data_IF_458975261014
#
_entry.id   IF_458975261014
#
_cell.length_a   1.000
_cell.length_b   1.000
_cell.length_c   1.000
_cell.angle_alpha   90.00
_cell.angle_beta   90.00
_cell.angle_gamma   90.00
#
_symmetry.space_group_name_H-M   'P 1'
#
loop_
_entity.id
_entity.type
_entity.pdbx_description
1 polymer ?
#
# COMPACT_ATOMS: atom_id res chain seq x y z
N UNK A 1 10.56 -12.47 7.77
CA UNK A 1 10.06 -11.07 8.12
C UNK A 1 8.69 -10.94 9.20
N UNK A 2 8.33 -10.79 10.22
CA UNK A 2 6.77 -10.57 10.79
C UNK A 2 6.12 -9.29 11.07
N UNK A 3 5.24 -8.40 10.11
CA UNK A 3 4.47 -7.62 10.20
C UNK A 3 3.39 -7.74 9.55
N UNK A 4 1.92 -7.31 10.13
CA UNK A 4 1.06 -7.21 9.41
C UNK A 4 1.01 -6.59 7.75
N UNK A 5 -0.12 -5.42 7.95
CA UNK A 5 -0.14 -5.04 6.53
C UNK A 5 1.09 -4.53 5.90
N UNK A 6 1.80 -3.87 7.16
CA UNK A 6 3.56 -3.36 6.18
C UNK A 6 4.27 -4.40 5.95
N UNK A 7 4.35 -6.13 6.45
CA UNK A 7 5.03 -7.43 6.08
C UNK A 7 5.47 -7.31 4.98
N UNK A 8 4.78 -7.31 3.71
CA UNK A 8 4.99 -6.93 2.44
C UNK A 8 5.72 -6.63 1.82
N UNK A 9 5.50 -4.98 2.45
CA UNK A 9 6.67 -4.06 1.89
C UNK A 9 7.68 -4.12 2.43
N UNK A 10 7.99 -4.38 4.05
CA UNK A 10 9.04 -4.32 4.90
C UNK A 10 9.92 -5.50 4.17
N UNK A 11 9.05 -7.17 3.65
CA UNK A 11 10.35 -7.83 3.35
C UNK A 11 11.01 -7.62 2.00
N UNK A 12 9.71 -6.50 1.35
CA UNK A 12 10.94 -5.91 -0.39
C UNK A 12 11.51 -5.22 0.07
N UNK A 13 11.99 -4.01 1.22
CA UNK A 13 12.93 -3.58 1.54
C UNK A 13 13.99 -4.13 1.92
N UNK A 14 13.74 -5.29 2.86
CA UNK A 14 14.54 -5.70 3.68
C UNK A 14 15.66 -6.80 2.52
N UNK A 15 14.80 -7.53 0.91
CA UNK A 15 15.20 -7.78 0.21
C UNK A 15 16.30 -6.98 -0.64
N UNK A 16 15.95 -6.09 -1.31
CA UNK A 16 16.31 -4.88 -1.73
C UNK A 16 18.04 -4.30 -0.76
N UNK A 17 17.56 -3.93 0.34
CA UNK A 17 18.75 -3.73 1.46
C UNK A 17 19.73 -4.81 1.15
N UNK A 18 19.70 -6.01 0.94
CA UNK A 18 20.35 -7.35 1.04
C UNK A 18 21.39 -7.86 -0.16
N UNK A 19 20.62 -7.08 -1.46
CA UNK A 19 21.29 -7.10 -3.01
C UNK A 19 22.23 -5.53 -2.52
N UNK A 20 21.44 -4.75 -2.20
CA UNK A 20 22.11 -3.22 -2.31
C UNK A 20 23.66 -3.73 -1.80
N UNK A 21 23.62 -4.30 -0.72
CA UNK A 21 24.83 -3.75 0.33
C UNK A 21 25.87 -5.39 0.20
N UNK A 22 25.40 -6.03 -1.19
CA UNK A 22 26.03 -7.51 -2.04
C UNK A 22 25.81 -8.72 -0.97
N UNK A 23 25.37 -9.01 0.46
CA UNK A 23 25.12 -9.93 1.24
C UNK A 23 24.49 -10.75 0.21
N UNK A 24 23.14 -10.81 -1.19
CA UNK A 24 22.75 -11.48 -1.70
C UNK A 24 22.88 -10.95 -3.02
N UNK A 25 22.77 -12.23 -4.42
CA UNK A 25 23.18 -11.08 -5.73
C UNK A 25 21.37 -11.30 -5.89
N UNK A 26 20.73 -12.30 -5.64
CA UNK A 26 19.60 -12.35 -5.94
C UNK A 26 18.71 -12.97 -4.27
N UNK A 27 17.58 -12.23 -4.20
CA UNK A 27 16.59 -12.67 -3.42
C UNK A 27 15.26 -12.57 -3.65
N UNK A 28 14.60 -13.59 -3.40
CA UNK A 28 13.28 -13.88 -3.52
C UNK A 28 12.38 -13.40 -2.54
N UNK A 29 11.39 -12.55 -2.44
CA UNK A 29 10.18 -12.38 -1.55
C UNK A 29 9.19 -13.07 -2.02
N UNK A 30 8.50 -14.28 -0.90
CA UNK A 30 7.42 -14.51 -1.22
C UNK A 30 6.49 -14.41 -0.39
N UNK A 31 5.39 -13.77 -0.56
CA UNK A 31 4.22 -13.78 0.49
C UNK A 31 2.89 -14.50 0.20
N UNK A 32 2.00 -15.24 0.83
CA UNK A 32 0.49 -15.19 0.61
C UNK A 32 -0.23 -15.63 2.03
N UNK A 33 -1.56 -15.56 1.69
CA UNK A 33 -2.65 -16.11 2.88
C UNK A 33 -3.81 -15.81 2.34
N UNK A 34 -4.58 -16.81 3.45
CA UNK A 34 -6.36 -16.64 3.18
C UNK A 34 -6.93 -15.70 4.08
N UNK A 35 -8.22 -15.12 3.61
CA UNK A 35 -8.28 -13.87 4.48
C UNK A 35 -9.12 -14.68 5.42
N UNK A 36 -9.73 -15.73 5.43
CA UNK A 36 -10.60 -16.22 6.73
C UNK A 36 -9.76 -16.87 7.86
N UNK A 37 -8.25 -16.99 7.50
CA UNK A 37 -7.76 -16.87 8.49
C UNK A 37 -7.08 -15.51 9.46
N UNK A 38 -7.62 -14.23 9.05
CA UNK A 38 -7.20 -13.22 9.63
C UNK A 38 -8.42 -12.62 10.44
N UNK A 39 -9.09 -13.28 11.49
CA UNK A 39 -9.88 -12.87 12.85
C UNK A 39 -11.15 -13.36 11.43
N UNK A 40 -11.91 -13.76 10.33
CA UNK A 40 -12.80 -13.17 9.87
C UNK A 40 -13.50 -14.29 10.08
N UNK A 41 -14.48 -14.79 10.48
CA UNK A 41 -15.33 -16.12 10.40
C UNK A 41 -16.63 -15.75 9.20
N UNK A 42 -15.77 -16.74 8.15
CA UNK A 42 -16.79 -16.23 6.93
C UNK A 42 -17.90 -16.84 6.75
N UNK A 43 -18.12 -17.88 8.06
CA UNK A 43 -19.46 -18.84 8.47
C UNK A 43 -20.54 -17.44 9.27
N UNK A 44 -19.96 -16.46 9.66
CA UNK A 44 -20.82 -15.64 10.40
C UNK A 44 -21.05 -14.27 9.91
N UNK A 45 -20.53 -14.53 8.86
CA UNK A 45 -20.20 -13.31 7.37
C UNK A 45 -21.71 -13.95 7.04
N UNK A 46 -21.52 -14.73 6.19
CA UNK A 46 -22.51 -15.55 5.73
C UNK A 46 -23.91 -15.17 6.64
N UNK A 47 -24.46 -15.87 7.95
CA UNK A 47 -25.17 -15.72 8.84
C UNK A 47 -26.02 -14.05 8.56
N UNK A 48 -24.52 -13.45 8.65
CA UNK A 48 -25.21 -11.87 8.59
C UNK A 48 -25.37 -11.01 7.69
N UNK A 49 -25.92 -11.92 6.51
CA UNK A 49 -25.74 -11.31 5.21
C UNK A 49 -24.55 -10.19 4.59
N UNK A 50 -23.22 -10.70 5.50
CA UNK A 50 -21.83 -9.88 4.66
C UNK A 50 -21.46 -10.60 3.88
N UNK A 51 -20.70 -9.93 2.86
CA UNK A 51 -20.29 -11.07 2.49
C UNK A 51 -18.94 -11.35 2.48
N UNK A 52 -19.18 -12.54 2.07
CA UNK A 52 -18.26 -13.97 2.52
C UNK A 52 -16.86 -13.61 1.92
N UNK A 53 -15.78 -14.06 2.51
CA UNK A 53 -14.85 -13.72 1.99
C UNK A 53 -13.31 -14.90 1.85
N UNK A 54 -14.55 -16.19 1.77
CA UNK A 54 -13.70 -17.82 1.77
C UNK A 54 -12.47 -17.99 0.90
N UNK A 55 -13.11 -16.97 -0.24
CA UNK A 55 -12.25 -17.31 -1.83
C UNK A 55 -11.41 -16.26 -1.66
N UNK A 56 -11.07 -15.16 -0.47
CA UNK A 56 -10.26 -14.31 -1.12
C UNK A 56 -8.78 -14.65 -1.02
N UNK A 57 -7.85 -15.61 -1.72
CA UNK A 57 -6.37 -15.77 -1.10
C UNK A 57 -5.39 -15.00 -2.53
N UNK A 58 -4.80 -14.13 -2.16
CA UNK A 58 -3.62 -13.43 -1.89
C UNK A 58 -2.21 -13.70 -2.01
N UNK A 59 -1.73 -14.14 -2.87
CA UNK A 59 -0.07 -14.37 -2.26
C UNK A 59 0.70 -12.85 -4.03
N UNK A 60 1.73 -13.19 -3.74
CA UNK A 60 2.76 -12.45 -4.58
C UNK A 60 4.62 -13.00 -4.39
N UNK A 61 5.13 -13.35 -5.38
CA UNK A 61 6.41 -13.50 -5.78
C UNK A 61 6.98 -12.34 -6.09
N UNK A 62 8.10 -11.74 -5.92
CA UNK A 62 9.22 -10.62 -6.50
C UNK A 62 10.24 -11.48 -6.25
N UNK A 63 11.45 -11.29 -7.08
CA UNK A 63 12.49 -11.36 -7.24
C UNK A 63 13.43 -10.14 -7.03
N UNK A 64 14.43 -9.81 -6.27
CA UNK A 64 14.96 -8.47 -6.07
C UNK A 64 16.88 -8.57 -6.11
N UNK A 65 17.31 -8.14 -7.46
CA UNK A 65 18.70 -8.00 -7.30
C UNK A 65 19.41 -6.81 -7.50
N UNK A 66 20.68 -6.87 -7.87
CA UNK A 66 21.54 -5.73 -7.84
C UNK A 66 20.61 -4.97 -8.98
N UNK A 67 20.95 -3.55 -8.98
CA UNK A 67 20.95 -2.60 -9.83
C UNK A 67 21.46 -2.69 -11.28
N UNK A 68 21.02 -2.98 -12.36
CA UNK A 68 21.45 -3.55 -13.64
C UNK A 68 21.92 -2.13 -14.34
N UNK A 69 21.30 -1.00 -13.92
CA UNK A 69 21.16 0.07 -15.02
C UNK A 69 19.87 0.23 -15.75
N UNK A 70 18.81 -0.41 -15.90
CA UNK A 70 18.06 -1.00 -17.11
C UNK A 70 17.03 -0.96 -16.55
N UNK A 71 16.46 -1.92 -15.23
CA UNK A 71 15.17 -2.16 -14.85
C UNK A 71 15.05 -0.79 -13.73
N UNK A 72 13.66 -0.91 -13.45
CA UNK A 72 13.67 0.28 -12.74
C UNK A 72 13.55 -0.46 -11.32
N UNK A 73 14.30 0.94 -10.09
CA UNK A 73 14.97 0.36 -9.44
C UNK A 73 14.02 1.18 -7.85
N UNK A 74 14.58 -0.17 -6.72
CA UNK A 74 13.66 0.47 -5.23
C UNK A 74 14.93 1.65 -4.79
N UNK A 75 14.36 2.82 -4.76
CA UNK A 75 15.12 4.10 -3.93
C UNK A 75 15.37 3.67 -2.16
N UNK A 76 16.06 3.02 -1.96
CA UNK A 76 16.74 2.85 -0.42
C UNK A 76 16.88 4.31 0.10
N UNK A 77 17.72 5.34 -0.26
CA UNK A 77 18.15 6.58 0.09
C UNK A 77 16.94 7.35 0.95
N UNK A 78 15.33 7.04 0.06
CA UNK A 78 14.29 8.26 0.67
C UNK A 78 12.97 7.02 1.13
N UNK A 79 13.35 5.92 2.00
CA UNK A 79 12.25 5.10 2.95
C UNK A 79 11.52 6.07 3.35
N UNK A 80 10.48 5.36 3.44
CA UNK A 80 9.41 6.77 4.56
C UNK A 80 9.35 5.19 5.70
N UNK A 81 9.31 5.89 7.34
CA UNK A 81 8.92 5.09 8.37
C UNK A 81 8.11 5.99 9.19
N UNK A 82 7.30 5.10 9.87
CA UNK A 82 6.37 5.55 10.87
C UNK A 82 6.85 4.88 11.99
N UNK A 83 7.53 5.48 13.09
CA UNK A 83 7.66 5.12 14.21
C UNK A 83 6.44 4.71 15.37
N UNK A 84 6.58 3.18 15.83
CA UNK A 84 5.58 2.98 16.64
C UNK A 84 5.87 3.64 17.83
N UNK A 85 4.78 4.61 18.75
CA UNK A 85 4.55 5.40 20.21
C UNK A 85 4.96 7.08 19.45
N UNK A 86 5.20 7.29 18.09
CA UNK A 86 4.77 8.23 17.40
C UNK A 86 3.51 8.93 17.33
N UNK A 87 2.52 7.78 17.74
CA UNK A 87 1.08 8.15 17.74
C UNK A 87 0.21 7.26 16.54
N UNK A 88 -1.27 6.79 16.75
CA UNK A 88 -1.70 6.62 15.55
C UNK A 88 -2.68 7.72 15.02
N UNK A 89 -2.42 8.71 14.85
CA UNK A 89 -3.01 9.78 14.46
C UNK A 89 -2.76 9.53 12.87
N UNK A 90 -3.56 9.48 11.60
CA UNK A 90 -3.91 8.94 10.47
C UNK A 90 -2.49 10.01 9.81
N UNK A 91 -2.99 11.35 9.54
CA UNK A 91 -2.65 12.43 9.33
C UNK A 91 -0.69 12.11 9.70
N UNK A 92 -0.04 12.24 10.71
CA UNK A 92 0.97 11.69 11.52
C UNK A 92 1.38 10.25 10.71
N UNK A 93 1.25 9.10 10.23
CA UNK A 93 1.40 8.24 9.61
C UNK A 93 1.33 8.57 8.30
N UNK A 94 0.28 9.16 7.44
CA UNK A 94 0.48 9.55 6.37
C UNK A 94 1.54 10.56 5.93
N UNK A 95 1.68 11.73 6.85
CA UNK A 95 2.85 12.34 6.36
C UNK A 95 4.59 11.50 6.62
N UNK A 96 4.61 10.93 7.20
CA UNK A 96 6.30 9.90 7.64
C UNK A 96 6.24 9.05 6.70
N UNK A 97 5.15 8.31 5.41
CA UNK A 97 5.07 7.10 4.67
C UNK A 97 4.40 8.01 3.38
N UNK A 98 4.28 9.38 3.12
CA UNK A 98 4.38 9.74 2.00
C UNK A 98 4.82 11.45 1.63
N UNK A 99 4.71 11.85 2.97
CA UNK A 99 5.75 13.25 2.39
C UNK A 99 6.99 13.36 2.98
N UNK A 100 7.56 12.75 3.65
CA UNK A 100 8.96 13.28 4.51
C UNK A 100 9.65 12.24 3.13
N UNK A 101 9.61 10.77 2.90
CA UNK A 101 10.29 10.21 1.70
C UNK A 101 10.73 11.24 0.51
N UNK A 102 9.89 11.80 -0.51
CA UNK A 102 9.99 12.56 -1.57
C UNK A 102 10.96 13.82 -1.06
N UNK A 103 10.22 14.56 0.03
CA UNK A 103 11.02 15.78 0.42
C UNK A 103 12.85 15.21 0.82
N UNK A 104 12.83 14.04 1.34
CA UNK A 104 14.70 13.58 1.58
C UNK A 104 14.79 13.61 0.57
N UNK A 105 14.41 12.99 -0.85
CA UNK A 105 14.82 12.94 -2.31
C UNK A 105 14.65 14.52 -2.84
N UNK A 106 14.24 15.36 -2.13
CA UNK A 106 14.32 17.04 -3.02
C UNK A 106 13.17 16.65 -4.15
N UNK A 107 12.22 15.93 -3.60
CA UNK A 107 10.67 15.82 -4.74
C UNK A 107 9.93 16.15 -3.60
N UNK A 108 8.86 16.89 -4.90
CA UNK A 108 7.42 17.45 -4.41
C UNK A 108 6.57 15.73 -4.19
N UNK A 109 5.66 15.53 -3.57
CA UNK A 109 4.43 14.69 -3.62
C UNK A 109 3.81 14.83 -4.97
N UNK A 110 3.87 15.59 -5.76
CA UNK A 110 2.94 15.83 -6.96
C UNK A 110 4.35 14.96 -8.15
N UNK A 111 5.29 15.13 -8.15
CA UNK A 111 6.53 14.05 -8.44
C UNK A 111 6.40 12.64 -8.20
N UNK A 112 5.46 12.10 -7.90
CA UNK A 112 5.11 10.67 -8.00
C UNK A 112 4.00 10.38 -8.79
N UNK A 113 3.89 9.69 -9.64
CA UNK A 113 2.84 9.53 -10.52
C UNK A 113 2.11 8.77 -10.14
N UNK A 114 2.14 7.58 -8.80
CA UNK A 114 0.79 6.48 -9.14
C UNK A 114 1.79 6.38 -7.32
N UNK A 115 0.68 6.07 -6.26
CA UNK A 115 0.64 5.77 -4.85
C UNK A 115 -0.28 4.50 -4.59
N UNK A 116 0.24 3.63 -4.13
CA UNK A 116 0.10 2.59 -3.74
C UNK A 116 -0.34 1.97 -2.43
N UNK A 117 -1.13 2.42 -1.60
CA UNK A 117 -1.39 2.66 -0.36
C UNK A 117 -2.11 1.15 -0.21
N UNK A 118 -3.12 1.15 0.81
CA UNK A 118 -4.41 0.10 0.94
C UNK A 118 -5.02 -0.05 -0.41
N UNK A 119 -5.03 -1.10 -0.94
CA UNK A 119 -5.73 -1.59 -2.00
C UNK A 119 -6.87 -2.18 -2.05
N UNK A 120 -7.64 -2.54 -0.65
CA UNK A 120 -8.75 -3.27 -0.25
C UNK A 120 -9.93 -3.37 -1.28
N UNK A 121 -11.18 -4.23 -1.06
CA UNK A 121 -12.11 -4.50 -1.69
C UNK A 121 -12.89 -3.70 -1.13
N UNK A 122 -13.30 -2.45 -2.09
CA UNK A 122 -14.12 -1.71 -1.48
C UNK A 122 -16.00 -2.15 -0.94
N UNK A 123 -15.93 -3.44 -2.05
CA UNK A 123 -17.51 -3.83 -2.47
C UNK A 123 -17.60 -4.53 -0.60
N UNK A 124 -16.45 -4.97 0.27
CA UNK A 124 -16.51 -5.56 1.42
C UNK A 124 -16.20 -4.58 2.62
N UNK A 125 -15.44 -3.53 2.03
CA UNK A 125 -15.32 -2.49 3.36
C UNK A 125 -16.77 -1.29 3.40
N UNK A 126 -17.01 -1.26 2.54
CA UNK A 126 -18.34 -0.40 2.38
C UNK A 126 -19.30 -0.43 3.88
N UNK A 127 -20.11 -2.16 3.20
CA UNK A 127 -20.98 -2.46 4.27
C UNK A 127 -20.57 -2.66 5.74
N UNK A 128 -18.97 -2.85 5.91
CA UNK A 128 -18.29 -3.24 7.08
C UNK A 128 -18.26 -1.85 7.79
N UNK A 129 -19.12 -0.92 7.38
CA UNK A 129 -18.65 0.50 7.25
C UNK A 129 -17.37 1.33 7.53
N UNK A 130 -16.88 0.79 7.07
CA UNK A 130 -15.34 1.31 6.82
C UNK A 130 -14.59 2.34 5.66
N UNK A 131 -16.01 2.57 4.89
CA UNK A 131 -16.04 3.50 3.59
C UNK A 131 -15.30 2.74 2.14
N UNK A 132 -15.16 3.45 1.43
CA UNK A 132 -14.02 2.87 0.64
C UNK A 132 -12.51 3.41 0.83
N UNK A 133 -11.52 2.47 1.39
CA UNK A 133 -10.62 2.26 1.82
C UNK A 133 -9.66 3.22 0.86
N UNK A 134 -9.44 2.34 -0.46
CA UNK A 134 -8.30 3.36 -1.77
C UNK A 134 -8.55 4.15 -1.88
N UNK A 135 -9.94 4.79 -2.05
CA UNK A 135 -9.93 6.23 -2.66
C UNK A 135 -10.16 7.16 -0.90
N UNK A 136 -10.28 7.16 -0.07
CA UNK A 136 -10.24 8.06 1.53
C UNK A 136 -8.57 7.68 1.83
N UNK A 137 -7.69 6.85 1.27
CA UNK A 137 -5.80 6.60 1.25
C UNK A 137 -5.64 8.35 0.19
N UNK A 138 -6.30 7.99 -0.96
CA UNK A 138 -5.54 8.88 -1.50
C UNK A 138 -6.33 10.36 -1.38
N UNK A 139 -7.36 10.19 -1.09
CA UNK A 139 -8.01 11.62 -0.19
C UNK A 139 -6.89 12.57 0.59
N UNK A 140 -6.61 11.56 1.74
CA UNK A 140 -6.08 11.95 2.80
C UNK A 140 -4.38 12.33 1.87
N UNK A 141 -3.73 11.50 1.30
CA UNK A 141 -2.58 12.29 0.49
C UNK A 141 -2.62 13.56 -0.67
N UNK A 142 -3.89 13.29 -1.07
CA UNK A 142 -4.30 14.59 -1.60
C UNK A 142 -4.16 15.69 -0.60
N UNK A 143 -5.06 15.91 0.44
CA UNK A 143 -5.18 16.77 1.19
C UNK A 143 -3.99 17.22 2.45
N UNK A 144 -3.07 16.03 2.51
CA UNK A 144 -1.71 16.31 2.83
C UNK A 144 -0.45 17.13 2.01
N UNK A 145 -0.82 17.32 0.29
CA UNK A 145 -0.12 17.91 -0.35
C UNK A 145 -0.69 19.12 -0.63
N UNK A 146 -1.66 19.62 -0.11
CA UNK A 146 -2.76 21.20 0.30
C UNK A 146 -2.01 21.59 1.47
N UNK A 147 -2.22 20.54 2.96
CA UNK A 147 -1.82 21.67 3.81
C UNK A 147 -0.19 21.59 3.41
N UNK A 148 0.85 20.87 2.96
CA UNK A 148 2.21 21.40 2.26
C UNK A 148 2.23 22.55 1.20
N UNK A 149 1.41 23.12 0.83
CA UNK A 149 1.49 24.04 0.04
C UNK A 149 1.49 23.65 -1.45
N UNK A 150 1.66 22.45 -1.95
CA UNK A 150 2.18 21.81 -3.03
C UNK A 150 1.28 21.29 -4.15
N UNK A 151 -0.07 21.84 -3.94
CA UNK A 151 -1.50 21.75 -4.48
C UNK A 151 -2.30 22.65 -4.15
N UNK A 152 -3.40 22.88 -4.99
CA UNK A 152 -4.70 23.57 -4.36
C UNK A 152 -5.81 22.70 -3.60
N UNK A 153 -6.67 22.79 -3.01
CA UNK A 153 -8.15 22.66 -2.47
C UNK A 153 -8.72 21.65 -3.43
N UNK A 154 -9.18 22.61 -4.34
CA UNK A 154 -10.02 22.40 -5.74
C UNK A 154 -9.08 21.48 -6.68
N UNK A 155 -7.87 21.24 -6.43
CA UNK A 155 -7.26 19.88 -7.36
C UNK A 155 -6.95 18.64 -6.96
N UNK A 156 -8.16 18.38 -5.19
CA UNK A 156 -7.95 17.40 -4.40
C UNK A 156 -8.40 16.28 -5.48
N UNK A 157 -9.08 16.43 -6.39
CA UNK A 157 -10.41 15.39 -7.14
C UNK A 157 -9.63 14.72 -8.08
N UNK A 158 -8.47 15.83 -8.86
CA UNK A 158 -7.46 15.86 -9.91
C UNK A 158 -6.72 14.87 -9.62
N UNK A 159 -6.45 15.03 -8.12
CA UNK A 159 -4.95 14.55 -7.77
C UNK A 159 -5.31 12.98 -7.35
N UNK A 160 -6.56 12.80 -7.19
CA UNK A 160 -6.94 11.82 -6.87
C UNK A 160 -7.21 10.44 -8.18
N UNK A 161 -7.51 11.13 -8.64
CA UNK A 161 -8.07 10.40 -10.27
C UNK A 161 -6.58 10.22 -11.24
N UNK A 162 -5.59 10.92 -11.14
CA UNK A 162 -4.19 10.88 -11.54
C UNK A 162 -3.62 10.35 -11.21
N UNK A 163 -3.32 10.51 -9.84
CA UNK A 163 -2.31 9.78 -8.47
C UNK A 163 -2.57 8.11 -8.05
N UNK A 164 -3.90 7.97 -7.55
CA UNK A 164 -4.68 6.96 -7.55
C UNK A 164 -4.38 5.77 -8.25
N UNK A 165 -5.34 4.47 -7.44
CA UNK A 165 -5.76 3.40 -8.68
C UNK A 165 -6.97 4.06 -9.01
N UNK A 166 -7.36 2.96 -10.47
CA UNK A 166 -8.95 3.24 -10.52
C UNK A 166 -9.28 2.11 -10.13
N UNK A 167 -9.04 1.28 -9.23
CA UNK A 167 -9.92 0.42 -8.66
C UNK A 167 -9.31 -0.43 -7.73
N UNK A 168 -9.37 -1.84 -6.92
CA UNK A 168 -9.16 -2.38 -5.71
C UNK A 168 -8.57 -3.78 -6.06
N UNK A 169 -7.93 -4.54 -5.32
CA UNK A 169 -8.03 -6.17 -5.39
C UNK A 169 -8.97 -6.58 -5.14
N UNK A 170 -9.25 -7.48 -5.61
CA UNK A 170 -10.64 -8.60 -4.96
C UNK A 170 -10.16 -9.43 -3.55
N UNK A 171 -9.06 -9.33 -2.78
CA UNK A 171 -8.92 -10.19 -1.76
C UNK A 171 -8.53 -9.12 -0.38
N UNK A 172 -8.65 -9.36 0.66
CA UNK A 172 -8.57 -8.51 1.62
C UNK A 172 -7.18 -9.04 2.54
N UNK A 173 -7.37 -8.83 3.72
CA UNK A 173 -5.86 -8.93 4.77
C UNK A 173 -4.69 -8.08 4.51
N UNK A 174 -3.71 -8.73 4.48
CA UNK A 174 -2.42 -7.51 4.78
C UNK A 174 -1.68 -7.86 3.14
N UNK A 175 -2.32 -8.63 2.31
CA UNK A 175 -2.07 -8.61 0.79
C UNK A 175 -1.53 -7.54 0.08
N UNK A 176 -3.41 -6.68 0.45
CA UNK A 176 -3.77 -5.30 -0.37
C UNK A 176 -2.72 -4.18 0.10
N UNK A 177 -1.85 -4.34 1.01
CA UNK A 177 -0.92 -3.39 1.48
C UNK A 177 0.03 -2.66 0.22
N UNK A 178 -0.31 -2.61 -0.64
CA UNK A 178 0.37 -1.38 -1.49
C UNK A 178 1.09 -2.52 -2.86
N UNK A 179 1.86 -3.52 -2.24
CA UNK A 179 2.33 -4.61 -3.26
C UNK A 179 1.82 -5.28 -3.92
N UNK A 180 0.45 -5.68 -4.60
CA UNK A 180 -0.60 -5.77 -6.09
C UNK A 180 -0.46 -4.39 -6.74
N UNK A 181 0.36 -3.89 -6.41
CA UNK A 181 0.37 -2.74 -7.50
C UNK A 181 2.37 -2.51 -8.24
N UNK A 182 2.85 -3.57 -7.55
CA UNK A 182 4.56 -3.46 -7.71
C UNK A 182 4.74 -3.93 -9.43
N UNK A 183 4.04 -5.07 -9.84
CA UNK A 183 4.02 -5.84 -10.78
C UNK A 183 3.42 -4.76 -12.30
N UNK A 184 2.44 -4.03 -12.08
CA UNK A 184 1.61 -2.67 -13.07
C UNK A 184 2.81 -1.65 -13.12
N UNK A 185 3.25 -1.30 -12.24
CA UNK A 185 3.81 -0.22 -11.28
C UNK A 185 5.92 -0.49 -12.43
N UNK A 186 6.14 -1.93 -12.31
CA UNK A 186 7.03 -2.09 -13.01
C UNK A 186 6.86 -2.11 -14.61
N UNK A 187 5.75 -2.57 -15.23
CA UNK A 187 5.64 -2.59 -16.50
C UNK A 187 5.43 -0.52 -17.13
N UNK A 188 4.54 -0.24 -16.16
CA UNK A 188 4.45 1.41 -16.34
C UNK A 188 5.76 1.91 -16.66
N UNK A 189 6.98 1.80 -15.32
CA UNK A 189 8.15 2.11 -15.35
C UNK A 189 9.08 2.22 -16.85
N UNK A 190 9.12 0.48 -17.32
CA UNK A 190 9.54 0.08 -18.31
C UNK A 190 9.15 0.73 -19.81
N UNK A 191 7.53 1.27 -19.68
CA UNK A 191 6.99 1.89 -20.87
C UNK A 191 7.26 3.19 -21.07
N UNK A 192 7.96 3.72 -19.67
CA UNK A 192 7.96 5.33 -19.48
C UNK A 192 6.79 6.27 -19.07
N UNK A 193 5.85 5.51 -19.23
CA UNK A 193 4.59 6.20 -18.66
C UNK A 193 4.09 6.89 -17.67
N UNK A 194 4.99 6.60 -16.49
CA UNK A 194 5.19 6.80 -15.06
C UNK A 194 6.72 6.86 -14.86
N UNK A 195 7.10 7.86 -14.23
CA UNK A 195 8.55 7.62 -13.68
C UNK A 195 8.55 7.65 -11.91
N UNK A 196 7.88 7.29 -10.88
CA UNK A 196 7.77 7.11 -10.02
C UNK A 196 6.60 6.51 -9.90
N UNK A 197 6.77 5.01 -8.88
CA UNK A 197 5.48 4.78 -7.94
C UNK A 197 5.84 4.95 -6.50
N UNK A 198 4.87 4.98 -5.56
CA UNK A 198 5.10 4.83 -4.12
C UNK A 198 4.49 3.32 -3.63
N UNK A 199 5.25 2.46 -3.37
CA UNK A 199 4.76 1.23 -2.92
C UNK A 199 4.69 1.40 -1.38
N UNK A 200 3.31 1.51 -0.20
CA UNK A 200 2.91 1.87 0.84
C UNK A 200 2.62 0.73 1.86
N UNK A 201 3.61 -0.08 2.50
CA UNK A 201 2.87 -0.81 3.39
C UNK A 201 2.37 0.17 4.91
N UNK A 202 0.65 -0.03 4.47
CA UNK A 202 0.12 0.15 5.63
C UNK A 202 -1.31 -0.23 5.43
N UNK A 203 -1.24 -0.49 7.06
CA UNK A 203 -3.10 -1.10 7.31
C UNK A 203 -3.87 -0.47 7.80
N UNK A 204 -5.03 -0.65 7.63
CA UNK A 204 -6.21 0.45 8.57
C UNK A 204 -6.62 -0.77 9.50
N UNK A 205 -7.88 0.11 10.30
CA UNK A 205 -8.47 -0.69 11.61
C UNK A 205 -9.59 -1.09 11.08
N UNK A 206 -9.73 -1.17 9.87
CA UNK A 206 -11.53 -2.25 9.49
C UNK A 206 -11.20 -3.18 9.39
N UNK A 207 -10.13 -4.46 9.66
CA UNK A 207 -10.35 -5.72 9.86
C UNK A 207 -10.95 -6.03 11.34
N UNK A 208 -10.91 -4.96 12.16
CA UNK A 208 -11.52 -5.11 13.67
C UNK A 208 -12.65 -4.72 13.31
N UNK A 209 -13.14 -3.83 12.20
CA UNK A 209 -15.11 -3.57 12.05
C UNK A 209 -15.45 -4.81 11.69
N UNK A 210 -14.95 -5.47 10.55
CA UNK A 210 -15.49 -7.10 9.85
C UNK A 210 -15.37 -7.97 11.29
N UNK A 211 -14.65 -7.94 12.20
CA UNK A 211 -14.30 -8.66 13.21
C UNK A 211 -15.75 -8.86 14.13
N UNK A 212 -16.20 -7.12 14.47
CA UNK A 212 -17.21 -6.69 15.41
C UNK A 212 -18.64 -7.17 14.74
N UNK A 213 -18.41 -7.22 13.26
CA UNK A 213 -19.88 -7.65 12.71
C UNK A 213 -19.92 -8.80 12.71
N UNK A 214 -18.97 -9.84 13.17
CA UNK A 214 -19.14 -11.05 12.85
C UNK A 214 -19.25 -11.92 14.46
N UNK A 215 -19.25 -10.88 15.29
CA UNK A 215 -19.30 -11.09 16.78
C UNK A 215 -20.86 -10.52 16.78
#
# INVERSE_FOLDING_TARGET
VRGFCAGPVASVITAASMAACGARANVAVVSGGSVPKLYMNARDHVKKDVKALENCIGSFALLITPDDGQTPVIRLDSLGKHTVGAGAAPQAITSALTFEPPQKAGLKMTDVDKYAPELHNAEITLPAGAGNVPEANYKMIAALSVMKGQIERADIPKFVAERGMPGFVPTQGHIPSGVPYIGHALEALKAGTIKRAMIIGKGSLFLGRLTNLAD
#
